data_IF_049621696474
#
_entry.id   IF_049621696474
#
_cell.length_a   1.000
_cell.length_b   1.000
_cell.length_c   1.000
_cell.angle_alpha   90.00
_cell.angle_beta   90.00
_cell.angle_gamma   90.00
#
_symmetry.space_group_name_H-M   'P 1'
#
loop_
_entity.id
_entity.type
_entity.pdbx_description
1 polymer ?
#
# COMPACT_ATOMS: atom_id res chain seq x y z
N UNK A 1 -20.77 33.07 46.75
CA UNK A 1 -21.81 34.01 46.91
C UNK A 1 -22.31 35.04 45.65
N UNK A 2 -23.64 34.40 45.64
CA UNK A 2 -24.87 34.73 45.80
C UNK A 2 -25.35 33.50 45.37
N UNK A 3 -26.81 33.26 45.88
CA UNK A 3 -27.95 32.68 45.81
C UNK A 3 -28.49 32.27 44.32
N UNK A 4 -29.10 31.00 43.51
CA UNK A 4 -30.38 30.90 43.57
C UNK A 4 -30.30 29.05 43.17
N UNK A 5 -31.66 28.53 43.77
CA UNK A 5 -32.33 27.42 42.26
C UNK A 5 -31.46 26.47 41.88
N UNK A 6 -32.32 25.37 41.60
CA UNK A 6 -33.16 24.34 42.51
C UNK A 6 -32.84 22.55 41.70
N UNK A 7 -33.63 21.87 42.30
CA UNK A 7 -34.22 21.55 43.54
C UNK A 7 -34.01 20.00 44.43
N UNK A 8 -33.90 19.63 45.33
CA UNK A 8 -33.99 18.82 45.87
C UNK A 8 -34.74 17.60 47.20
N UNK A 9 -35.90 17.20 46.93
CA UNK A 9 -36.27 16.32 47.75
C UNK A 9 -37.12 15.22 47.24
N UNK A 10 -37.41 14.31 47.55
CA UNK A 10 -37.31 13.43 48.73
C UNK A 10 -37.02 12.21 49.12
N UNK A 11 -36.41 11.98 49.92
CA UNK A 11 -35.69 10.37 51.01
C UNK A 11 -36.64 10.07 52.07
N UNK A 12 -36.72 8.41 51.91
CA UNK A 12 -37.12 8.15 52.94
C UNK A 12 -38.56 8.14 53.76
N UNK A 13 -39.22 7.31 54.22
CA UNK A 13 -39.88 6.97 55.44
C UNK A 13 -40.18 5.08 55.28
N UNK A 14 -39.76 5.06 56.47
CA UNK A 14 -39.95 3.42 56.72
C UNK A 14 -41.17 3.07 57.73
N UNK A 15 -41.41 2.06 56.86
CA UNK A 15 -42.91 1.44 57.92
C UNK A 15 -42.92 0.11 58.49
N UNK A 16 -43.38 -0.44 59.55
CA UNK A 16 -43.24 -1.59 60.24
C UNK A 16 -43.77 -2.82 59.36
N UNK A 17 -43.27 -3.84 59.98
CA UNK A 17 -43.68 -5.52 59.03
C UNK A 17 -45.22 -5.56 60.08
N UNK A 18 -45.95 -5.92 59.48
CA UNK A 18 -47.01 -6.14 60.10
C UNK A 18 -48.17 -7.75 58.62
N UNK A 19 -47.94 -8.59 58.89
CA UNK A 19 -49.04 -9.52 58.25
C UNK A 19 -50.67 -9.36 57.97
N UNK A 20 -50.53 -9.72 57.04
CA UNK A 20 -52.22 -10.08 56.31
C UNK A 20 -52.30 -10.44 55.25
N UNK A 21 -52.92 -11.55 54.82
CA UNK A 21 -53.16 -12.68 53.78
C UNK A 21 -54.24 -12.77 52.33
N UNK A 22 -53.75 -13.29 52.00
CA UNK A 22 -54.52 -13.62 50.85
C UNK A 22 -55.03 -13.01 49.63
N UNK A 23 -54.83 -12.70 48.27
CA UNK A 23 -55.23 -12.40 47.07
C UNK A 23 -54.43 -14.01 45.81
N UNK A 24 -55.21 -14.63 45.13
CA UNK A 24 -55.23 -15.43 44.51
C UNK A 24 -53.95 -15.78 43.40
N UNK A 25 -53.24 -16.35 43.14
CA UNK A 25 -51.90 -16.93 42.01
C UNK A 25 -53.00 -16.98 41.08
N UNK A 26 -53.03 -16.42 39.90
CA UNK A 26 -53.30 -16.55 38.45
C UNK A 26 -51.67 -16.31 37.75
N UNK A 27 -51.31 -17.63 37.57
CA UNK A 27 -50.44 -17.87 36.69
C UNK A 27 -50.48 -17.28 35.36
N UNK A 28 -49.51 -16.25 34.96
CA UNK A 28 -49.48 -15.68 33.21
C UNK A 28 -47.76 -16.28 33.44
N UNK A 29 -47.86 -17.47 32.60
CA UNK A 29 -45.98 -17.00 32.35
C UNK A 29 -45.43 -16.04 31.03
N UNK A 30 -44.58 -15.32 31.84
CA UNK A 30 -43.89 -14.40 31.09
C UNK A 30 -42.66 -14.73 30.80
N UNK A 31 -42.68 -15.58 29.26
CA UNK A 31 -41.94 -15.81 28.83
C UNK A 31 -40.59 -14.74 28.39
N UNK A 32 -40.20 -13.70 29.22
CA UNK A 32 -39.58 -12.42 28.42
C UNK A 32 -37.91 -12.44 28.95
N UNK A 33 -37.43 -13.71 29.38
CA UNK A 33 -35.83 -14.22 29.27
C UNK A 33 -35.24 -13.00 28.31
N UNK A 34 -35.63 -13.03 27.30
CA UNK A 34 -34.82 -12.78 25.99
C UNK A 34 -34.69 -11.19 26.02
N UNK A 35 -35.73 -10.42 26.65
CA UNK A 35 -35.69 -8.92 26.44
C UNK A 35 -34.80 -8.18 27.92
N UNK A 36 -34.93 -9.25 28.89
CA UNK A 36 -33.72 -8.26 29.92
C UNK A 36 -31.94 -8.53 29.39
N UNK A 37 -31.70 -9.06 28.81
CA UNK A 37 -30.43 -9.02 28.04
C UNK A 37 -30.47 -8.37 26.93
N UNK A 38 -31.08 -8.10 26.08
CA UNK A 38 -31.51 -6.82 24.84
C UNK A 38 -31.50 -5.54 25.88
N UNK A 39 -32.53 -5.23 27.11
CA UNK A 39 -32.63 -3.95 27.96
C UNK A 39 -30.88 -3.49 28.85
N UNK A 40 -30.01 -4.98 29.10
CA UNK A 40 -28.29 -4.97 29.84
C UNK A 40 -27.59 -4.71 28.39
N UNK A 41 -27.78 -5.35 27.62
CA UNK A 41 -27.09 -4.97 26.43
C UNK A 41 -27.22 -3.23 25.98
N UNK A 42 -28.16 -2.76 26.05
CA UNK A 42 -28.49 -1.43 26.26
C UNK A 42 -28.70 -0.25 27.19
N UNK A 43 -28.15 -0.47 28.56
CA UNK A 43 -27.97 0.01 29.74
C UNK A 43 -26.56 0.43 29.96
N UNK A 44 -25.71 0.07 29.47
CA UNK A 44 -24.16 0.11 29.44
C UNK A 44 -23.82 1.93 29.29
N UNK A 45 -24.06 2.93 29.94
CA UNK A 45 -23.03 3.91 29.61
C UNK A 45 -21.62 3.96 29.39
N UNK A 46 -21.47 3.39 28.53
CA UNK A 46 -20.35 3.45 27.46
C UNK A 46 -20.18 4.60 26.09
N UNK A 47 -19.43 5.41 26.38
CA UNK A 47 -18.91 6.41 25.25
C UNK A 47 -18.74 5.39 24.67
N UNK A 48 -18.74 5.75 22.84
CA UNK A 48 -19.43 4.68 21.06
C UNK A 48 -18.49 4.02 21.57
N UNK A 49 -19.24 2.73 22.03
CA UNK A 49 -18.46 1.53 21.75
C UNK A 49 -17.83 1.33 20.38
N UNK A 50 -16.33 1.41 20.65
CA UNK A 50 -14.88 1.02 19.29
C UNK A 50 -15.12 -0.64 19.93
N UNK A 51 -15.42 -1.30 18.52
CA UNK A 51 -16.13 -2.65 18.62
C UNK A 51 -13.79 -2.92 18.64
N UNK A 52 -14.00 -4.12 20.17
CA UNK A 52 -12.51 -4.52 20.09
C UNK A 52 -12.32 -5.50 18.83
N UNK A 53 -11.05 -5.54 18.50
CA UNK A 53 -10.09 -6.25 17.56
C UNK A 53 -10.55 -7.65 17.93
N UNK A 54 -10.56 -8.77 17.21
CA UNK A 54 -10.46 -10.08 17.38
C UNK A 54 -9.45 -10.90 15.85
N UNK A 55 -8.74 -12.01 16.44
CA UNK A 55 -8.30 -12.67 14.95
C UNK A 55 -8.48 -14.54 14.88
N UNK A 56 -8.50 -15.17 13.61
CA UNK A 56 -9.17 -16.24 14.12
C UNK A 56 -8.66 -16.56 12.90
N UNK A 57 -9.23 -17.99 12.59
CA UNK A 57 -8.43 -18.64 10.67
C UNK A 57 -10.10 -18.66 9.89
N UNK A 58 -9.95 -18.67 8.85
CA UNK A 58 -10.91 -19.13 8.08
C UNK A 58 -10.61 -20.64 7.28
N UNK A 59 -11.19 -21.53 7.25
CA UNK A 59 -10.75 -22.68 6.53
C UNK A 59 -10.72 -22.47 4.62
N UNK A 60 -11.66 -21.42 4.71
CA UNK A 60 -11.18 -21.23 3.30
C UNK A 60 -10.58 -20.23 2.42
N UNK A 61 -9.40 -20.27 3.79
CA UNK A 61 -8.03 -19.03 3.04
C UNK A 61 -7.17 -19.93 3.47
N UNK A 62 -7.04 -20.99 3.75
CA UNK A 62 -6.12 -21.72 4.27
C UNK A 62 -5.13 -21.31 6.12
N UNK A 63 -4.36 -21.31 6.09
CA UNK A 63 -3.87 -20.34 7.44
C UNK A 63 -3.18 -19.27 7.59
N UNK A 64 -4.41 -18.39 6.81
CA UNK A 64 -4.29 -16.83 6.92
C UNK A 64 -5.28 -16.22 8.31
N UNK A 65 -4.44 -15.51 9.08
CA UNK A 65 -5.36 -14.75 10.03
C UNK A 65 -6.44 -13.68 9.52
N UNK A 66 -7.43 -14.15 9.78
CA UNK A 66 -8.16 -13.09 9.35
C UNK A 66 -9.19 -12.49 10.72
N UNK A 67 -8.71 -10.98 10.47
CA UNK A 67 -9.21 -10.28 11.90
C UNK A 67 -10.87 -9.72 11.27
N UNK A 68 -11.42 -9.51 13.04
CA UNK A 68 -12.59 -10.35 13.07
C UNK A 68 -13.21 -9.05 14.16
N UNK A 69 -14.29 -8.59 14.47
CA UNK A 69 -15.03 -7.81 15.43
C UNK A 69 -15.63 -9.02 16.67
N UNK A 70 -15.20 -8.25 18.18
CA UNK A 70 -15.99 -8.83 18.86
C UNK A 70 -17.44 -8.66 19.52
N UNK A 71 -18.43 -9.65 19.30
CA UNK A 71 -19.57 -9.45 19.06
C UNK A 71 -20.61 -10.49 19.45
N UNK A 72 -21.90 -10.43 20.48
CA UNK A 72 -22.65 -11.37 20.15
C UNK A 72 -22.99 -12.65 19.24
N UNK A 73 -23.10 -13.33 19.54
CA UNK A 73 -23.36 -14.57 18.62
C UNK A 73 -24.61 -13.96 17.57
N UNK A 74 -25.49 -14.04 18.11
CA UNK A 74 -26.94 -13.11 17.67
C UNK A 74 -26.31 -12.26 16.57
N UNK A 75 -25.78 -11.16 17.02
CA UNK A 75 -25.35 -10.15 16.60
C UNK A 75 -24.71 -10.59 15.17
N UNK A 76 -23.51 -11.24 15.40
CA UNK A 76 -22.82 -12.38 14.13
C UNK A 76 -23.31 -12.30 13.34
N UNK A 77 -24.71 -13.43 13.50
CA UNK A 77 -25.72 -13.98 12.75
C UNK A 77 -26.80 -13.53 12.00
N UNK A 78 -27.04 -11.95 12.54
CA UNK A 78 -28.03 -11.50 12.03
C UNK A 78 -26.96 -10.47 10.94
N UNK A 79 -26.06 -10.13 10.97
CA UNK A 79 -25.12 -9.43 9.88
C UNK A 79 -24.57 -10.48 8.68
N UNK A 80 -24.56 -12.16 9.15
CA UNK A 80 -24.10 -12.64 7.95
C UNK A 80 -23.15 -12.74 8.13
N UNK A 81 -22.60 -12.90 9.44
CA UNK A 81 -20.97 -13.22 9.86
C UNK A 81 -20.83 -14.65 9.87
N UNK A 82 -19.71 -14.80 9.83
CA UNK A 82 -18.92 -15.89 9.75
C UNK A 82 -18.22 -15.86 11.46
N UNK A 83 -18.15 -16.89 12.16
CA UNK A 83 -17.96 -17.07 13.11
C UNK A 83 -16.24 -17.10 13.53
N UNK A 84 -14.96 -16.60 13.74
CA UNK A 84 -13.30 -17.22 13.83
C UNK A 84 -12.92 -17.89 14.98
N UNK A 85 -14.08 -17.72 15.84
CA UNK A 85 -13.54 -18.25 16.92
C UNK A 85 -14.24 -17.27 18.33
N UNK A 86 -13.95 -17.82 19.62
CA UNK A 86 -14.07 -16.87 20.94
C UNK A 86 -13.70 -15.46 21.21
N UNK A 87 -13.86 -14.46 21.88
CA UNK A 87 -13.31 -13.32 22.07
C UNK A 87 -12.42 -13.44 23.81
N UNK A 88 -11.90 -12.82 24.17
CA UNK A 88 -10.90 -12.65 25.62
C UNK A 88 -12.79 -12.27 26.61
N UNK A 89 -13.32 -11.67 26.65
CA UNK A 89 -14.88 -11.21 26.38
C UNK A 89 -15.49 -11.98 26.76
N UNK A 90 -15.94 -13.15 28.18
CA UNK A 90 -16.79 -13.98 28.35
C UNK A 90 -18.34 -13.68 27.43
N UNK A 91 -18.77 -14.47 26.71
CA UNK A 91 -20.27 -13.95 25.80
C UNK A 91 -19.96 -13.72 24.56
N UNK A 92 -18.99 -13.05 24.12
CA UNK A 92 -19.04 -12.45 22.51
C UNK A 92 -17.92 -13.32 22.04
N UNK A 93 -18.55 -13.52 20.54
CA UNK A 93 -17.84 -14.53 19.18
C UNK A 93 -16.71 -13.26 18.62
N UNK A 94 -15.77 -13.97 18.27
CA UNK A 94 -15.41 -13.04 16.90
C UNK A 94 -15.91 -13.50 15.61
N UNK A 95 -16.36 -12.30 15.03
CA UNK A 95 -16.71 -12.15 13.88
C UNK A 95 -16.23 -11.50 12.61
N UNK A 96 -16.46 -12.05 11.49
CA UNK A 96 -16.10 -10.80 10.31
C UNK A 96 -17.56 -11.22 9.02
N UNK A 97 -17.85 -10.66 8.30
CA UNK A 97 -18.66 -10.45 7.57
C UNK A 97 -18.25 -10.86 6.14
N UNK A 98 -18.37 -12.18 5.27
CA UNK A 98 -17.84 -12.42 4.32
C UNK A 98 -18.52 -11.30 2.86
N UNK A 99 -18.49 -11.00 1.86
CA UNK A 99 -19.02 -10.57 0.75
C UNK A 99 -18.17 -10.93 -0.36
N UNK A 100 -18.85 -11.97 -0.70
CA UNK A 100 -18.66 -12.13 -2.49
C UNK A 100 -18.78 -11.52 -3.35
N UNK A 101 -17.57 -10.41 -4.19
CA UNK A 101 -18.07 -9.92 -5.23
C UNK A 101 -19.21 -10.52 -6.41
N UNK A 102 -19.64 -9.84 -7.04
CA UNK A 102 -20.06 -10.31 -8.79
C UNK A 102 -19.35 -9.77 -10.15
N UNK A 103 -20.05 -10.34 -11.29
CA UNK A 103 -19.22 -9.97 -12.57
C UNK A 103 -19.93 -8.74 -13.05
N UNK A 104 -20.68 -7.98 -12.16
CA UNK A 104 -21.10 -6.79 -12.96
C UNK A 104 -20.81 -5.34 -12.34
N UNK A 105 -20.07 -4.18 -12.51
CA UNK A 105 -19.84 -3.30 -11.64
C UNK A 105 -21.04 -3.32 -10.57
N UNK A 106 -20.57 -3.28 -9.32
CA UNK A 106 -21.60 -2.85 -8.84
C UNK A 106 -20.43 -1.62 -7.29
N UNK A 107 -21.33 -1.11 -6.94
CA UNK A 107 -21.04 -0.08 -5.37
C UNK A 107 -21.82 -0.48 -4.34
N UNK A 108 -21.23 -0.71 -3.22
CA UNK A 108 -21.48 -1.39 -2.20
C UNK A 108 -21.55 -0.55 -0.91
N UNK A 109 -21.92 -0.10 -0.01
CA UNK A 109 -21.77 0.82 0.83
C UNK A 109 -21.32 0.02 2.41
N UNK A 110 -20.64 -0.24 2.78
CA UNK A 110 -19.66 -1.39 4.15
C UNK A 110 -20.14 -0.85 5.06
N UNK A 111 -20.91 -0.86 6.07
CA UNK A 111 -21.43 -0.26 7.45
C UNK A 111 -20.65 -1.59 8.69
N UNK A 112 -20.29 -2.81 8.33
CA UNK A 112 -20.20 -3.72 8.68
C UNK A 112 -18.56 -3.24 9.69
N UNK A 113 -17.83 -3.76 10.72
CA UNK A 113 -16.81 -3.64 11.39
C UNK A 113 -15.91 -3.80 10.82
N UNK A 114 -16.16 -5.36 10.75
CA UNK A 114 -14.83 -6.28 9.83
C UNK A 114 -15.48 -6.71 8.79
N UNK A 115 -14.91 -7.01 7.78
CA UNK A 115 -15.52 -7.94 6.15
C UNK A 115 -14.60 -8.54 5.69
N UNK A 116 -14.62 -9.24 5.09
CA UNK A 116 -13.89 -10.32 3.96
C UNK A 116 -14.71 -10.15 2.68
N UNK A 117 -14.06 -9.27 2.05
CA UNK A 117 -14.13 -9.08 0.29
C UNK A 117 -13.35 -10.27 -0.60
N UNK A 118 -14.17 -11.00 -1.17
CA UNK A 118 -13.68 -11.94 -1.79
C UNK A 118 -14.13 -12.25 -3.46
N UNK A 119 -13.40 -12.39 -4.16
CA UNK A 119 -13.57 -12.76 -5.45
C UNK A 119 -12.71 -13.63 -6.37
N UNK A 120 -12.74 -14.73 -7.28
CA UNK A 120 -11.71 -15.65 -7.68
C UNK A 120 -12.82 -16.06 -9.14
N UNK A 121 -11.81 -16.01 -10.27
CA UNK A 121 -12.02 -16.80 -11.68
C UNK A 121 -13.12 -15.70 -12.12
N UNK A 122 -13.02 -14.46 -11.61
CA UNK A 122 -14.20 -13.35 -12.71
C UNK A 122 -13.66 -12.52 -13.13
N UNK A 123 -13.37 -12.31 -14.82
CA UNK A 123 -13.22 -11.67 -15.77
C UNK A 123 -14.18 -10.70 -16.19
N UNK A 124 -13.76 -9.42 -16.42
CA UNK A 124 -14.32 -7.74 -16.73
C UNK A 124 -15.49 -7.38 -15.74
N UNK A 125 -14.82 -7.49 -14.24
CA UNK A 125 -15.47 -6.97 -13.19
C UNK A 125 -15.15 -5.83 -12.13
N UNK A 126 -15.46 -5.14 -12.06
CA UNK A 126 -15.10 -3.94 -11.47
C UNK A 126 -16.35 -3.75 -10.21
N UNK A 127 -15.62 -3.52 -8.98
CA UNK A 127 -16.52 -3.88 -7.51
C UNK A 127 -15.79 -2.36 -6.67
N UNK A 128 -16.87 -1.82 -5.90
CA UNK A 128 -16.23 -0.86 -5.35
C UNK A 128 -17.10 -0.52 -4.31
N UNK A 129 -16.33 -0.54 -3.19
CA UNK A 129 -16.40 -0.78 -1.85
C UNK A 129 -16.68 0.64 -1.14
N UNK A 130 -17.50 1.21 -0.65
CA UNK A 130 -17.29 2.77 -0.11
C UNK A 130 -17.78 2.11 1.20
N UNK A 131 -16.62 2.76 2.25
CA UNK A 131 -16.93 2.20 3.62
C UNK A 131 -16.99 4.27 4.13
N UNK A 132 -18.06 4.15 4.51
CA UNK A 132 -18.91 5.72 5.10
C UNK A 132 -18.02 5.71 6.69
N UNK A 133 -17.54 6.85 6.64
CA UNK A 133 -16.71 7.21 8.35
C UNK A 133 -18.51 7.19 9.25
N UNK A 134 -17.74 6.69 10.67
CA UNK A 134 -18.66 5.85 11.42
C UNK A 134 -18.34 6.57 12.75
N UNK A 135 -19.51 6.82 13.74
CA UNK A 135 -18.94 7.24 15.19
C UNK A 135 -17.80 6.41 15.54
N UNK A 136 -16.95 6.75 16.36
CA UNK A 136 -15.72 6.29 16.91
C UNK A 136 -15.12 5.36 16.19
N UNK A 137 -14.89 5.63 15.16
CA UNK A 137 -13.77 5.06 14.06
C UNK A 137 -13.28 6.37 13.74
N UNK A 138 -12.01 5.88 13.52
CA UNK A 138 -11.01 6.95 13.22
C UNK A 138 -9.88 6.08 11.77
N UNK A 139 -9.65 4.55 11.48
CA UNK A 139 -8.93 4.30 10.41
C UNK A 139 -9.79 3.00 10.32
N UNK A 140 -9.33 2.22 8.77
CA UNK A 140 -9.68 1.22 8.06
C UNK A 140 -8.08 0.68 8.28
N UNK A 141 -8.32 -0.63 8.64
CA UNK A 141 -6.71 -1.50 8.29
C UNK A 141 -7.51 -2.67 6.75
N UNK A 142 -6.50 -2.76 5.81
CA UNK A 142 -6.91 -3.86 4.88
C UNK A 142 -6.16 -4.65 5.09
N UNK A 143 -6.29 -5.75 4.71
CA UNK A 143 -5.26 -7.03 4.63
C UNK A 143 -4.79 -7.87 3.65
N UNK A 144 -3.93 -8.00 2.66
CA UNK A 144 -4.15 -9.25 1.20
C UNK A 144 -3.88 -9.98 1.99
N UNK A 145 -5.16 -11.04 1.95
CA UNK A 145 -4.80 -12.23 2.61
C UNK A 145 -4.57 -13.45 1.34
N UNK A 146 -5.43 -13.37 0.19
CA UNK A 146 -4.37 -14.03 -1.25
C UNK A 146 -4.96 -13.78 -2.09
N UNK A 147 -4.27 -12.26 -2.33
CA UNK A 147 -4.43 -11.46 -4.02
C UNK A 147 -3.44 -10.99 -4.70
N UNK A 148 -3.90 -11.82 -5.75
CA UNK A 148 -2.97 -12.08 -7.29
C UNK A 148 -4.30 -11.39 -8.61
N UNK A 149 -3.21 -10.44 -8.56
CA UNK A 149 -3.92 -9.47 -9.91
C UNK A 149 -3.06 -9.95 -10.98
N UNK A 150 -3.06 -9.49 -12.11
CA UNK A 150 -2.02 -9.39 -13.32
C UNK A 150 -0.74 -8.36 -12.98
N UNK A 151 0.29 -8.65 -12.92
CA UNK A 151 1.20 -7.43 -12.54
C UNK A 151 0.97 -6.14 -13.08
N UNK A 152 2.35 -5.07 -12.96
CA UNK A 152 1.81 -4.11 -13.86
C UNK A 152 2.72 -4.37 -15.17
N UNK A 153 1.85 -3.26 -16.20
CA UNK A 153 2.72 -3.98 -17.50
C UNK A 153 4.05 -3.63 -17.52
N UNK A 154 5.14 -4.51 -18.34
CA UNK A 154 5.74 -4.39 -18.81
C UNK A 154 5.90 -4.05 -20.48
N UNK A 155 4.85 -2.89 -20.89
CA UNK A 155 5.26 -2.55 -22.33
C UNK A 155 6.00 -0.72 -21.93
N UNK A 156 6.91 -0.74 -22.86
CA UNK A 156 7.89 0.60 -22.75
C UNK A 156 6.65 1.62 -22.41
N UNK A 157 5.63 1.80 -22.84
CA UNK A 157 4.98 3.23 -22.65
C UNK A 157 3.66 3.03 -21.34
N UNK A 158 4.07 2.24 -20.55
CA UNK A 158 2.89 1.84 -20.03
C UNK A 158 3.35 1.11 -18.59
N UNK A 159 5.06 0.95 -18.56
CA UNK A 159 5.68 0.56 -17.79
C UNK A 159 5.47 0.75 -16.14
N UNK A 160 5.19 -0.15 -15.09
CA UNK A 160 4.64 0.18 -13.94
C UNK A 160 2.81 0.27 -13.80
N UNK A 161 2.47 0.22 -14.87
CA UNK A 161 0.63 0.81 -14.99
C UNK A 161 0.28 -0.54 -14.59
N UNK A 162 -0.92 -0.55 -13.83
CA UNK A 162 -1.68 -1.27 -13.42
C UNK A 162 -3.16 -1.65 -14.23
N UNK A 163 -2.76 -1.90 -16.01
CA UNK A 163 -3.69 -1.58 -16.86
C UNK A 163 -4.75 -2.45 -17.02
N UNK A 164 -4.36 -4.05 -16.60
CA UNK A 164 -5.44 -5.08 -16.86
C UNK A 164 -6.39 -5.17 -15.64
N UNK A 165 -5.72 -5.65 -14.61
CA UNK A 165 -5.88 -5.40 -12.49
C UNK A 165 -5.81 -4.62 -12.20
N UNK A 166 -6.19 -4.37 -11.27
CA UNK A 166 -6.27 -2.88 -10.24
C UNK A 166 -7.11 -3.23 -9.18
N UNK A 167 -6.65 -2.69 -8.07
CA UNK A 167 -7.45 -2.12 -6.59
C UNK A 167 -6.56 -0.78 -6.61
N UNK A 168 -7.75 -0.03 -6.61
CA UNK A 168 -7.57 1.64 -6.14
C UNK A 168 -8.26 2.31 -5.14
N UNK A 169 -7.53 2.36 -3.82
CA UNK A 169 -7.94 3.28 -3.12
C UNK A 169 -8.26 4.34 -2.87
N UNK A 170 -9.26 5.19 -2.79
CA UNK A 170 -9.37 6.37 -2.76
C UNK A 170 -9.87 7.57 -1.65
N UNK A 171 -9.91 8.55 -1.58
CA UNK A 171 -10.68 9.35 -0.08
C UNK A 171 -10.30 8.83 1.14
N UNK A 172 -8.93 8.75 1.52
CA UNK A 172 -8.39 8.50 2.57
C UNK A 172 -6.84 9.49 2.61
N UNK A 173 -7.18 10.28 3.58
CA UNK A 173 -5.85 11.72 4.32
C UNK A 173 -4.42 11.26 4.32
N UNK A 174 -4.50 9.39 4.10
CA UNK A 174 -3.28 9.29 3.74
C UNK A 174 -2.54 8.88 2.78
N UNK A 175 -3.55 8.98 2.02
CA UNK A 175 -2.80 9.26 0.51
C UNK A 175 -2.41 10.25 0.10
N UNK A 176 -1.35 10.96 -0.38
CA UNK A 176 -0.81 11.68 -0.50
C UNK A 176 -1.36 12.53 -1.78
N UNK A 177 -1.45 11.78 -3.09
CA UNK A 177 -1.98 12.47 -4.11
C UNK A 177 -3.78 11.69 -4.01
N UNK A 178 -4.63 11.74 -2.71
CA UNK A 178 -6.04 11.71 -2.54
C UNK A 178 -5.68 9.98 -3.25
N UNK A 179 -5.15 9.17 -3.61
CA UNK A 179 -5.65 7.69 -4.46
C UNK A 179 -4.19 7.24 -4.31
N UNK A 180 -4.19 5.92 -4.44
CA UNK A 180 -2.88 5.15 -4.83
C UNK A 180 -3.93 3.60 -5.41
N UNK A 181 -2.74 3.38 -6.65
CA UNK A 181 -3.32 2.20 -7.40
C UNK A 181 -2.46 1.07 -7.38
N UNK A 182 -2.56 -0.13 -7.02
CA UNK A 182 -1.52 -1.46 -6.92
C UNK A 182 -2.29 -2.64 -7.68
N UNK A 183 -1.85 -3.29 -8.11
CA UNK A 183 -1.50 -4.94 -8.78
C UNK A 183 -0.32 -5.43 -8.56
N UNK A 184 -0.54 -6.57 -9.30
CA UNK A 184 0.41 -8.29 -8.99
C UNK A 184 -0.32 -9.06 -7.67
N UNK A 185 1.30 -9.14 -6.98
CA UNK A 185 1.02 -10.27 -5.85
C UNK A 185 1.37 -10.05 -4.51
N UNK A 186 0.13 -9.32 -3.95
CA UNK A 186 0.01 -8.40 -2.61
C UNK A 186 -0.30 -9.51 -1.59
N UNK A 187 -0.25 -10.77 -1.84
CA UNK A 187 -0.47 -11.47 -0.66
C UNK A 187 0.58 -11.28 0.63
N UNK A 188 -0.10 -10.84 1.79
CA UNK A 188 0.85 -10.73 3.45
C UNK A 188 0.79 -9.75 3.16
N UNK A 189 0.50 -8.47 2.48
CA UNK A 189 0.62 -7.19 2.75
C UNK A 189 -0.38 -6.54 3.31
N UNK A 190 -0.59 -5.35 3.60
CA UNK A 190 -1.42 -4.57 4.07
C UNK A 190 -1.36 -3.15 3.99
N UNK A 191 -2.54 -2.35 3.83
CA UNK A 191 -2.38 -0.76 4.23
C UNK A 191 -3.52 -0.15 5.74
N UNK A 192 -3.03 0.70 6.27
CA UNK A 192 -3.86 1.63 6.90
C UNK A 192 -4.37 2.59 6.28
N UNK A 193 -5.65 3.35 6.55
CA UNK A 193 -6.05 4.14 5.74
C UNK A 193 -6.90 4.95 6.93
N UNK A 194 -6.09 6.22 7.32
CA UNK A 194 -6.98 7.28 7.90
C UNK A 194 -8.24 8.00 7.55
N UNK A 195 -9.12 8.00 8.18
CA UNK A 195 -10.78 8.95 7.95
C UNK A 195 -9.79 10.79 8.01
N UNK A 196 -8.74 10.94 8.97
CA UNK A 196 -8.30 12.13 9.13
C UNK A 196 -6.57 12.42 8.81
N UNK A 197 -6.39 13.74 8.53
CA UNK A 197 -4.97 14.14 8.60
C UNK A 197 -4.41 14.39 9.98
N UNK A 198 -3.27 14.39 9.91
CA UNK A 198 -2.34 14.95 11.43
C UNK A 198 -2.61 13.64 12.38
N UNK A 199 -2.63 14.65 13.69
CA UNK A 199 -3.17 14.49 14.98
C UNK A 199 -4.46 15.01 15.33
N UNK A 200 -4.78 16.36 14.82
CA UNK A 200 -5.93 17.16 14.90
C UNK A 200 -6.87 17.20 13.83
N UNK A 201 -6.61 16.55 12.29
CA UNK A 201 -8.33 15.99 11.46
C UNK A 201 -8.46 16.72 11.12
N UNK A 202 -7.61 18.15 10.63
CA UNK A 202 -7.51 19.06 9.89
C UNK A 202 -8.08 18.62 8.46
N UNK A 203 -8.38 17.65 8.18
CA UNK A 203 -8.62 17.37 6.85
C UNK A 203 -9.37 15.96 7.09
N UNK A 204 -10.78 15.61 7.46
CA UNK A 204 -11.61 14.85 7.75
C UNK A 204 -12.06 13.68 6.44
N UNK A 205 -12.22 12.84 5.78
CA UNK A 205 -12.74 12.03 5.07
C UNK A 205 -14.17 11.31 5.13
N UNK A 206 -15.10 11.98 4.77
CA UNK A 206 -16.45 11.08 5.17
C UNK A 206 -16.77 9.87 4.65
N UNK A 207 -15.68 9.47 3.96
CA UNK A 207 -15.45 7.70 3.21
C UNK A 207 -14.43 7.59 2.82
N UNK A 208 -14.20 5.97 2.69
CA UNK A 208 -12.75 5.69 2.01
C UNK A 208 -13.37 4.86 0.85
N UNK A 209 -13.34 4.68 -0.42
CA UNK A 209 -13.33 3.98 -1.27
C UNK A 209 -12.09 3.01 -1.40
N UNK A 210 -12.59 1.83 -1.81
CA UNK A 210 -11.67 0.53 -2.67
C UNK A 210 -12.30 0.23 -3.53
N UNK A 211 -11.69 0.43 -4.86
CA UNK A 211 -11.99 0.17 -5.92
C UNK A 211 -11.40 -1.16 -6.55
N UNK A 212 -12.26 -2.34 -6.92
CA UNK A 212 -10.98 -3.53 -7.68
C UNK A 212 -11.71 -3.76 -9.02
N UNK A 213 -10.53 -3.56 -9.77
CA UNK A 213 -10.58 -4.20 -11.51
C UNK A 213 -10.31 -5.49 -11.79
N UNK A 214 -10.91 -6.23 -12.20
CA UNK A 214 -10.55 -7.46 -12.83
C UNK A 214 -10.74 -7.98 -14.14
N UNK A 215 -9.99 -7.68 -14.88
CA UNK A 215 -10.10 -7.81 -16.46
C UNK A 215 -9.78 -9.01 -16.68
N UNK A 216 -9.11 -10.03 -15.50
CA UNK A 216 -7.96 -11.00 -16.46
C UNK A 216 -9.01 -12.37 -15.61
N UNK A 217 -9.08 -13.68 -16.37
CA UNK A 217 -9.95 -14.55 -15.24
C UNK A 217 -9.13 -16.03 -14.29
N UNK A 218 -7.88 -15.03 -14.61
CA UNK A 218 -6.60 -15.90 -13.05
C UNK A 218 -6.78 -14.43 -12.07
N UNK A 219 -7.28 -13.40 -11.94
CA UNK A 219 -7.40 -12.33 -11.08
C UNK A 219 -8.37 -12.88 -9.82
N UNK A 220 -7.63 -12.86 -8.56
CA UNK A 220 -8.47 -13.04 -7.00
C UNK A 220 -8.18 -12.51 -5.81
N UNK A 221 -9.08 -11.75 -5.32
CA UNK A 221 -8.23 -11.35 -4.45
C UNK A 221 -9.44 -11.93 -2.98
N UNK A 222 -8.46 -11.43 -2.14
CA UNK A 222 -9.28 -11.68 -0.74
C UNK A 222 -8.58 -10.65 0.20
N UNK A 223 -9.01 -9.76 0.70
CA UNK A 223 -9.35 -8.44 1.46
C UNK A 223 -9.55 -8.41 2.54
N UNK A 224 -9.47 -8.54 3.68
CA UNK A 224 -10.05 -8.37 4.82
C UNK A 224 -9.48 -7.12 5.55
N UNK A 225 -11.00 -6.19 5.32
CA UNK A 225 -11.44 -4.70 6.36
C UNK A 225 -11.30 -4.76 7.27
N UNK A 226 -10.87 -4.03 7.84
CA UNK A 226 -11.47 -3.75 9.58
C UNK A 226 -11.30 -2.36 9.82
N UNK A 227 -12.59 -1.94 10.66
CA UNK A 227 -12.48 -0.69 10.59
C UNK A 227 -11.91 -0.31 12.22
N UNK A 228 -11.20 0.38 12.37
CA UNK A 228 -10.09 0.90 13.77
C UNK A 228 -10.59 1.75 14.17
N UNK A 229 -10.76 1.66 15.48
CA UNK A 229 -11.61 2.87 16.57
C UNK A 229 -10.60 3.90 16.88
N UNK A 230 -11.31 5.23 17.22
CA UNK A 230 -10.22 5.93 17.71
C UNK A 230 -9.40 6.31 18.95
N UNK A 231 -9.38 5.12 19.96
CA UNK A 231 -9.70 4.49 20.89
C UNK A 231 -8.26 3.38 20.83
N UNK A 232 -8.48 3.14 20.38
CA UNK A 232 -7.99 1.48 19.68
C UNK A 232 -6.16 1.44 19.74
N UNK A 233 -5.59 0.02 20.61
CA UNK A 233 -3.96 0.60 20.69
C UNK A 233 -3.59 -0.11 19.57
N UNK A 234 -4.16 -0.68 18.25
CA UNK A 234 -3.95 -0.60 16.96
C UNK A 234 -3.46 0.54 15.77
N UNK A 235 -4.46 1.26 16.66
CA UNK A 235 -4.21 2.68 15.58
C UNK A 235 -2.88 3.04 15.78
N UNK A 236 -3.07 3.49 13.76
CA UNK A 236 -2.02 3.58 13.12
C UNK A 236 -2.05 5.16 12.65
N UNK A 237 -0.53 5.95 12.75
CA UNK A 237 -0.13 7.50 12.20
C UNK A 237 -0.88 7.50 10.98
N UNK A 238 -1.61 8.58 10.64
CA UNK A 238 -2.45 9.10 9.77
C UNK A 238 -1.70 9.25 8.50
N UNK A 239 0.00 9.75 8.22
CA UNK A 239 0.71 9.71 7.28
C UNK A 239 1.23 7.72 7.01
N UNK A 240 0.72 6.98 7.97
CA UNK A 240 1.65 5.88 7.43
C UNK A 240 0.75 5.05 6.92
N UNK A 241 0.75 4.09 5.86
CA UNK A 241 -0.02 3.28 4.72
C UNK A 241 0.55 2.07 5.38
N UNK A 242 1.87 1.41 5.43
CA UNK A 242 1.95 0.25 6.26
C UNK A 242 2.84 0.52 7.50
N UNK A 243 2.58 -0.06 8.47
CA UNK A 243 2.80 -0.14 9.89
C UNK A 243 3.37 -1.60 10.15
N UNK A 244 4.61 -1.90 10.66
CA UNK A 244 4.84 -3.06 10.86
C UNK A 244 5.52 -3.53 12.53
N UNK A 245 5.15 -4.05 13.36
CA UNK A 245 4.96 -4.17 15.27
C UNK A 245 5.78 -5.36 15.45
N UNK A 246 6.88 -5.91 14.65
CA UNK A 246 7.90 -7.14 14.67
C UNK A 246 9.20 -6.70 15.49
N UNK A 247 9.85 -7.38 16.03
CA UNK A 247 11.19 -6.36 16.28
C UNK A 247 11.93 -7.14 15.06
N UNK A 248 12.04 -8.21 14.27
CA UNK A 248 12.19 -8.20 12.79
C UNK A 248 10.88 -8.29 11.96
N UNK A 249 11.76 -8.09 10.19
CA UNK A 249 10.30 -8.84 9.21
C UNK A 249 10.71 -8.30 8.12
N UNK A 250 10.14 -8.84 7.26
CA UNK A 250 10.15 -8.04 5.59
C UNK A 250 9.25 -7.05 5.28
N UNK A 251 9.14 -6.02 4.35
CA UNK A 251 9.04 -5.28 3.66
C UNK A 251 9.04 -5.26 2.43
N UNK A 252 7.93 -4.99 1.63
CA UNK A 252 8.00 -4.97 -0.03
C UNK A 252 7.38 -4.15 -0.77
N UNK A 253 7.48 -3.49 -1.60
CA UNK A 253 7.27 -2.68 -2.82
C UNK A 253 5.22 -2.98 -2.89
N UNK A 254 4.52 -2.39 -2.98
CA UNK A 254 3.32 -2.66 -4.06
C UNK A 254 3.51 -3.05 -5.42
N UNK A 255 3.59 -3.95 -6.14
CA UNK A 255 3.90 -4.35 -7.63
C UNK A 255 4.99 -5.28 -7.46
N UNK A 256 5.82 -5.43 -6.36
CA UNK A 256 7.23 -6.20 -6.24
C UNK A 256 6.74 -7.65 -6.97
N UNK A 257 7.82 -7.99 -7.63
CA UNK A 257 9.01 -7.52 -8.21
C UNK A 257 9.27 -6.51 -9.35
N UNK A 258 8.18 -5.85 -9.32
CA UNK A 258 7.81 -4.51 -10.49
C UNK A 258 7.60 -3.30 -10.00
N UNK A 259 7.73 -2.32 -10.32
CA UNK A 259 7.65 -0.93 -9.82
C UNK A 259 5.96 -0.42 -10.53
N UNK A 260 5.77 0.54 -9.09
CA UNK A 260 4.38 0.68 -9.83
C UNK A 260 4.50 2.14 -10.01
N UNK A 261 3.49 3.10 -11.56
CA UNK A 261 3.91 4.33 -11.37
C UNK A 261 2.92 4.66 -10.34
N UNK A 262 3.35 6.37 -9.53
CA UNK A 262 2.46 7.33 -9.22
C UNK A 262 2.43 6.63 -7.75
N UNK A 263 3.27 6.44 -6.96
CA UNK A 263 3.34 5.76 -5.54
C UNK A 263 4.13 6.78 -4.83
N UNK A 264 3.64 7.25 -3.91
CA UNK A 264 3.80 7.85 -2.70
C UNK A 264 2.95 7.75 -1.25
N UNK A 265 3.71 6.83 -0.62
CA UNK A 265 3.79 6.43 1.17
C UNK A 265 4.75 6.14 1.83
N UNK A 266 4.34 6.41 3.54
CA UNK A 266 5.25 5.94 4.20
C UNK A 266 4.71 4.47 4.64
N UNK A 267 5.85 3.63 4.94
CA UNK A 267 6.30 2.56 5.49
C UNK A 267 6.91 3.18 6.72
N UNK A 268 6.39 2.08 8.16
CA UNK A 268 7.14 2.80 9.64
C UNK A 268 6.75 1.76 10.26
N UNK A 269 8.15 1.06 11.11
CA UNK A 269 8.28 -0.07 12.05
C UNK A 269 8.18 0.96 13.24
N UNK A 270 7.49 -0.18 14.31
CA UNK A 270 7.75 0.14 15.85
C UNK A 270 7.99 -1.04 16.56
N UNK A 271 9.10 -0.80 17.22
CA UNK A 271 9.03 -2.11 18.08
C UNK A 271 8.00 -2.88 19.03
N UNK A 272 7.65 -3.78 19.22
CA UNK A 272 6.89 -4.59 20.22
C UNK A 272 6.92 -3.86 21.86
N UNK A 273 7.74 -3.85 22.24
CA UNK A 273 8.86 -3.07 23.20
C UNK A 273 8.92 -1.61 23.42
N UNK A 274 8.82 -0.94 24.38
CA UNK A 274 8.91 0.66 24.66
C UNK A 274 10.46 0.02 24.96
N UNK A 275 11.58 0.19 24.11
CA UNK A 275 13.20 0.49 24.49
C UNK A 275 13.83 0.05 23.70
N UNK A 276 13.48 -0.03 22.00
CA UNK A 276 14.46 -0.27 20.57
C UNK A 276 14.99 1.29 20.62
N UNK A 277 16.42 0.97 20.98
CA UNK A 277 17.34 2.34 20.60
C UNK A 277 17.41 2.63 18.88
N UNK A 278 17.54 1.47 18.40
CA UNK A 278 18.00 1.85 17.18
C UNK A 278 16.95 0.82 16.02
N UNK A 279 16.70 1.28 14.48
CA UNK A 279 16.33 0.52 13.62
C UNK A 279 17.33 0.24 12.25
N UNK A 280 17.80 -1.00 12.33
CA UNK A 280 18.45 -1.16 11.20
C UNK A 280 18.01 -2.05 9.88
N UNK A 281 17.87 -0.89 8.81
CA UNK A 281 17.50 -1.56 7.49
C UNK A 281 18.49 -2.31 6.41
N UNK A 282 18.08 -3.59 5.39
CA UNK A 282 18.92 -3.68 5.02
C UNK A 282 18.01 -4.77 3.85
N UNK A 283 18.90 -4.86 2.71
CA UNK A 283 18.27 -5.81 1.41
C UNK A 283 18.19 -7.54 2.31
N UNK A 284 16.65 -8.06 1.38
CA UNK A 284 16.05 -8.69 2.06
C UNK A 284 17.55 -10.42 1.99
N UNK A 285 17.30 -11.38 2.86
CA UNK A 285 18.12 -12.18 2.49
C UNK A 285 18.04 -13.40 1.30
N UNK A 286 16.88 -13.67 0.83
CA UNK A 286 16.37 -14.08 0.07
C UNK A 286 15.14 -13.34 -1.05
N UNK A 287 14.99 -13.48 -2.20
CA UNK A 287 13.73 -13.21 -2.66
C UNK A 287 12.26 -13.43 -1.60
N UNK A 288 11.30 -12.69 -1.70
CA UNK A 288 10.12 -13.28 -1.09
C UNK A 288 9.11 -14.18 -2.18
N UNK A 289 9.32 -14.16 -3.35
CA UNK A 289 8.78 -14.58 -4.57
C UNK A 289 10.00 -15.54 -4.78
N UNK A 290 9.44 -17.30 -4.44
CA UNK A 290 10.54 -18.13 -4.69
C UNK A 290 10.56 -18.40 -6.37
N UNK A 291 11.83 -18.19 -6.81
CA UNK A 291 12.05 -18.88 -7.91
C UNK A 291 13.08 -18.13 -8.66
N UNK A 292 13.38 -16.83 -8.33
CA UNK A 292 14.26 -16.40 -8.94
C UNK A 292 15.33 -15.50 -8.44
N UNK A 293 16.64 -15.44 -8.99
CA UNK A 293 17.81 -15.07 -8.75
C UNK A 293 18.07 -12.90 -8.71
N UNK A 294 16.33 -12.95 -9.35
CA UNK A 294 16.25 -11.54 -9.06
C UNK A 294 17.06 -10.45 -8.10
N UNK A 295 17.29 -9.60 -7.97
CA UNK A 295 17.78 -8.17 -7.53
C UNK A 295 16.80 -7.49 -6.51
N UNK A 296 17.20 -7.99 -5.03
CA UNK A 296 15.95 -7.40 -4.21
C UNK A 296 15.50 -6.03 -4.15
N UNK A 297 16.63 -5.54 -4.47
CA UNK A 297 16.53 -4.06 -4.58
C UNK A 297 16.74 -3.55 -5.63
N UNK A 298 15.91 -2.92 -6.64
CA UNK A 298 16.44 -1.96 -7.60
C UNK A 298 15.43 -0.47 -7.99
N UNK A 299 15.64 0.52 -7.62
CA UNK A 299 14.80 1.64 -7.74
C UNK A 299 15.36 2.49 -9.22
N UNK A 300 14.23 2.80 -10.07
CA UNK A 300 14.48 3.65 -11.55
C UNK A 300 14.95 5.00 -11.35
N UNK A 301 15.50 5.57 -10.12
CA UNK A 301 15.72 6.59 -10.15
C UNK A 301 16.61 8.06 -10.29
N UNK A 302 17.08 7.33 -11.61
CA UNK A 302 18.46 8.03 -12.24
C UNK A 302 18.00 8.85 -13.15
N UNK A 303 17.50 9.96 -13.21
CA UNK A 303 17.96 11.04 -14.35
C UNK A 303 17.03 12.50 -13.81
N UNK A 304 18.33 13.56 -13.62
CA UNK A 304 17.56 14.94 -13.99
C UNK A 304 18.10 14.98 -15.42
N UNK A 305 17.35 15.28 -16.51
CA UNK A 305 18.12 15.70 -17.89
C UNK A 305 18.67 16.99 -17.89
N UNK A 306 18.87 17.92 -17.22
CA UNK A 306 19.07 19.17 -17.82
C UNK A 306 20.31 19.85 -17.24
N UNK A 307 21.08 18.88 -16.58
CA UNK A 307 22.83 20.17 -16.45
C UNK A 307 24.03 18.77 -16.85
N UNK A 308 24.39 19.15 -18.27
CA UNK A 308 25.43 18.03 -19.07
C UNK A 308 26.56 18.67 -18.18
N UNK A 309 27.09 18.94 -17.25
CA UNK A 309 27.96 19.80 -16.75
C UNK A 309 29.03 19.44 -15.29
N UNK A 310 28.48 18.69 -15.12
CA UNK A 310 28.59 17.87 -13.61
C UNK A 310 29.43 16.30 -14.04
N UNK A 311 30.70 15.86 -13.48
CA UNK A 311 31.09 14.30 -13.70
C UNK A 311 30.63 13.49 -13.59
N UNK A 312 30.98 12.34 -13.67
CA UNK A 312 29.73 10.87 -13.06
C UNK A 312 29.62 11.43 -11.37
N UNK A 313 29.03 11.08 -10.83
CA UNK A 313 28.74 10.91 -9.30
C UNK A 313 29.45 9.58 -8.87
N UNK A 314 30.28 9.58 -7.65
CA UNK A 314 30.63 8.24 -7.03
C UNK A 314 29.34 7.51 -6.78
N UNK A 315 30.23 5.93 -6.54
CA UNK A 315 29.21 5.06 -6.70
C UNK A 315 28.82 4.93 -5.25
N UNK A 316 27.53 5.65 -5.05
CA UNK A 316 26.90 6.20 -3.66
C UNK A 316 26.28 7.50 -3.95
N UNK A 317 26.57 8.27 -5.01
CA UNK A 317 26.16 9.70 -4.95
C UNK A 317 25.00 9.69 -6.26
N UNK A 318 24.33 8.62 -6.68
CA UNK A 318 23.03 9.10 -7.85
C UNK A 318 21.87 9.79 -6.97
N UNK A 319 21.81 11.49 -7.61
CA UNK A 319 20.56 12.05 -6.94
C UNK A 319 19.68 11.07 -7.61
N UNK A 320 19.12 10.63 -6.62
CA UNK A 320 17.86 9.66 -6.63
C UNK A 320 16.73 10.87 -6.96
N UNK A 321 16.19 11.25 -7.79
CA UNK A 321 15.60 12.40 -8.19
C UNK A 321 14.13 12.02 -8.26
N UNK A 322 13.71 11.31 -9.64
CA UNK A 322 12.48 10.51 -9.76
C UNK A 322 12.20 9.58 -8.46
N UNK A 323 12.83 8.70 -8.51
CA UNK A 323 12.34 7.52 -7.86
C UNK A 323 13.38 7.02 -6.33
N UNK A 324 13.19 7.13 -5.29
CA UNK A 324 13.44 7.08 -4.37
C UNK A 324 12.58 6.48 -2.97
N UNK A 325 13.96 5.70 -2.34
CA UNK A 325 13.23 5.40 -1.10
C UNK A 325 14.30 6.25 0.32
N UNK A 326 13.61 7.45 0.72
CA UNK A 326 13.53 7.96 1.67
C UNK A 326 13.53 8.50 2.99
N UNK A 327 14.93 8.30 3.92
CA UNK A 327 14.84 8.60 5.15
C UNK A 327 15.15 9.41 6.18
N UNK A 328 13.90 10.20 6.72
CA UNK A 328 14.36 11.62 6.97
C UNK A 328 15.09 11.45 8.54
N UNK A 329 15.62 10.23 9.26
CA UNK A 329 16.14 9.98 10.63
C UNK A 329 17.04 9.71 10.51
N UNK A 330 18.16 9.91 9.21
CA UNK A 330 19.24 9.93 8.65
C UNK A 330 19.83 10.85 8.74
N UNK A 331 20.94 11.28 9.86
CA UNK A 331 21.91 12.48 9.44
C UNK A 331 22.79 12.62 8.91
N UNK A 332 23.06 13.48 7.48
CA UNK A 332 22.10 13.68 6.91
C UNK A 332 21.03 12.65 6.41
N UNK A 333 19.80 13.34 6.15
CA UNK A 333 18.57 12.68 5.37
C UNK A 333 19.22 12.31 3.92
N UNK A 334 19.06 10.91 3.74
CA UNK A 334 19.48 10.35 2.50
C UNK A 334 18.24 9.70 1.34
N UNK A 335 18.68 9.80 0.07
CA UNK A 335 17.39 8.99 -0.66
C UNK A 335 18.42 7.99 -1.41
N UNK A 336 17.62 6.82 -1.77
CA UNK A 336 18.67 5.49 -2.23
C UNK A 336 17.57 5.04 -2.88
N UNK A 337 17.95 4.46 -4.65
CA UNK A 337 17.64 3.98 -5.59
C UNK A 337 18.96 3.46 -6.40
N UNK A 338 18.79 2.89 -7.80
CA UNK A 338 19.77 2.22 -8.01
C UNK A 338 19.25 0.73 -7.73
N UNK A 339 20.64 -0.51 -8.12
CA UNK A 339 20.32 -1.76 -8.08
C UNK A 339 20.90 -2.24 -6.54
N UNK A 340 20.94 -1.51 -5.67
CA UNK A 340 21.58 -2.19 -4.28
C UNK A 340 21.13 -0.88 -3.06
N UNK A 341 20.80 -1.45 -2.32
CA UNK A 341 20.32 -0.57 -0.98
C UNK A 341 21.64 -0.78 -0.05
N UNK A 342 21.88 0.38 0.56
CA UNK A 342 23.16 0.19 1.91
C UNK A 342 22.13 0.19 3.04
N UNK A 343 23.27 -0.75 3.74
CA UNK A 343 23.13 -1.13 5.49
C UNK A 343 23.03 0.37 5.88
N UNK A 344 21.41 1.02 6.67
CA UNK A 344 21.46 2.04 6.80
C UNK A 344 20.71 1.50 8.80
N UNK A 345 21.16 2.30 9.77
CA UNK A 345 20.55 2.26 10.89
C UNK A 345 20.62 3.46 11.53
N UNK A 346 19.49 3.80 11.71
CA UNK A 346 18.33 5.39 12.50
C UNK A 346 18.31 4.91 13.59
N UNK A 347 18.84 5.97 14.67
CA UNK A 347 18.06 6.41 16.20
C UNK A 347 16.76 6.35 16.26
N UNK A 348 16.11 6.03 17.53
CA UNK A 348 15.50 6.68 17.73
C UNK A 348 13.76 5.29 17.79
N UNK A 349 14.06 4.02 17.38
CA UNK A 349 13.62 2.72 17.45
C UNK A 349 11.85 2.97 16.51
N UNK A 350 11.48 4.00 16.18
CA UNK A 350 10.74 4.44 15.41
C UNK A 350 11.47 4.66 14.04
N UNK A 351 11.62 3.34 12.99
CA UNK A 351 12.06 3.76 11.23
C UNK A 351 10.54 4.35 10.87
N UNK A 352 10.61 5.35 9.84
CA UNK A 352 9.78 5.47 8.23
C UNK A 352 11.02 5.35 7.04
N UNK A 353 10.38 5.50 6.41
CA UNK A 353 10.60 5.12 5.46
C UNK A 353 9.79 5.67 3.90
N UNK A 354 9.86 6.75 3.30
CA UNK A 354 9.15 7.15 2.30
C UNK A 354 9.63 6.46 1.10
N UNK A 355 8.44 5.95 -0.03
CA UNK A 355 8.66 5.62 -1.13
C UNK A 355 7.57 6.37 -1.65
N UNK A 356 8.66 6.93 -3.09
CA UNK A 356 8.45 7.88 -3.94
C UNK A 356 8.45 7.05 -5.35
N UNK A 357 7.81 6.69 -5.98
CA UNK A 357 8.19 5.96 -7.42
C UNK A 357 6.91 7.35 -8.07
N UNK A 358 7.77 8.11 -9.39
CA UNK A 358 6.92 9.09 -10.25
C UNK A 358 5.69 8.21 -11.51
N UNK A 359 5.30 9.46 -12.18
CA UNK A 359 4.25 8.93 -13.02
C UNK A 359 5.21 7.94 -14.40
N UNK A 360 6.51 8.11 -14.21
CA UNK A 360 7.20 7.41 -15.10
C UNK A 360 8.22 6.07 -15.36
N UNK A 361 7.69 5.05 -14.45
CA UNK A 361 8.69 3.95 -14.31
C UNK A 361 9.15 3.47 -15.92
N UNK A 362 9.37 4.49 -17.08
CA UNK A 362 10.51 3.43 -17.86
C UNK A 362 11.81 3.17 -17.20
N UNK A 363 12.35 2.32 -17.93
CA UNK A 363 13.50 1.57 -17.85
C UNK A 363 14.64 2.61 -18.61
N UNK A 364 14.66 3.93 -18.45
CA UNK A 364 15.52 4.47 -19.28
C UNK A 364 15.30 4.28 -20.67
N UNK A 365 14.08 3.93 -21.44
CA UNK A 365 14.75 3.87 -22.89
C UNK A 365 13.66 5.39 -23.68
N UNK A 366 13.41 5.98 -23.19
CA UNK A 366 12.39 7.16 -24.00
C UNK A 366 13.43 8.54 -24.14
N UNK A 367 13.48 8.65 -25.02
CA UNK A 367 14.06 9.83 -25.57
C UNK A 367 12.81 10.82 -26.32
N UNK A 368 12.36 11.80 -25.06
CA UNK A 368 12.24 12.98 -25.86
C UNK A 368 12.97 13.69 -26.87
N UNK A 369 12.52 13.85 -28.24
CA UNK A 369 13.08 14.74 -29.33
C UNK A 369 12.40 15.72 -29.67
N UNK A 370 12.72 16.72 -29.34
CA UNK A 370 11.95 18.33 -30.33
C UNK A 370 12.71 18.25 -31.70
N UNK A 371 11.88 17.57 -32.43
CA UNK A 371 12.25 18.22 -34.06
C UNK A 371 12.34 19.27 -34.54
N UNK A 372 13.38 19.73 -35.61
CA UNK A 372 14.01 21.15 -35.98
C UNK A 372 12.72 21.60 -37.02
N UNK A 373 12.49 22.83 -37.45
CA UNK A 373 11.24 22.91 -38.11
C UNK A 373 11.12 22.72 -39.40
N UNK A 374 10.59 21.71 -40.19
CA UNK A 374 10.60 21.06 -41.14
C UNK A 374 11.44 19.97 -41.72
N UNK A 375 11.10 19.15 -39.98
CA UNK A 375 11.49 17.84 -39.76
C UNK A 375 10.37 17.16 -40.32
N UNK A 376 10.22 15.59 -40.78
CA UNK A 376 9.57 14.78 -41.14
C UNK A 376 8.60 14.39 -40.03
N UNK A 377 7.21 13.73 -40.33
CA UNK A 377 6.43 13.64 -38.85
C UNK A 377 6.82 12.72 -37.68
N UNK A 378 6.33 12.37 -36.62
CA UNK A 378 7.23 10.96 -36.18
C UNK A 378 6.57 10.01 -36.57
N UNK A 379 5.75 9.73 -37.64
CA UNK A 379 4.91 8.54 -38.16
C UNK A 379 6.11 8.01 -39.42
N UNK A 380 6.57 9.00 -40.12
CA UNK A 380 7.87 9.06 -41.16
C UNK A 380 9.24 8.61 -40.59
N UNK A 381 9.54 8.66 -39.63
CA UNK A 381 10.91 9.03 -38.98
C UNK A 381 11.32 7.08 -39.12
N UNK A 382 10.00 6.39 -38.89
CA UNK A 382 10.18 5.06 -39.39
C UNK A 382 10.90 4.17 -40.17
N UNK A 383 11.17 5.42 -41.80
CA UNK A 383 11.74 4.79 -42.68
C UNK A 383 13.09 5.72 -43.09
N UNK A 384 13.30 6.35 -42.24
CA UNK A 384 14.71 7.28 -42.85
C UNK A 384 15.89 6.15 -42.24
N UNK A 385 16.74 6.25 -43.60
CA UNK A 385 17.98 5.46 -42.96
C UNK A 385 19.40 5.24 -41.89
N UNK A 386 18.50 6.51 -41.04
CA UNK A 386 19.55 6.97 -39.99
C UNK A 386 18.55 6.38 -38.88
N UNK A 387 17.79 5.74 -38.47
CA UNK A 387 16.77 5.33 -37.59
C UNK A 387 15.86 3.54 -37.86
N UNK A 388 16.48 2.84 -38.02
CA UNK A 388 15.62 1.55 -38.74
C UNK A 388 14.86 0.66 -37.91
N UNK A 389 14.92 1.19 -36.40
CA UNK A 389 14.04 0.05 -35.91
C UNK A 389 13.17 0.69 -34.64
N UNK A 390 12.87 1.88 -34.87
CA UNK A 390 12.45 3.10 -33.61
C UNK A 390 10.90 3.02 -33.87
N UNK A 391 10.34 2.44 -32.86
CA UNK A 391 8.57 2.85 -32.84
C UNK A 391 8.61 3.97 -32.27
N UNK A 392 8.81 5.60 -32.94
CA UNK A 392 8.10 7.08 -32.31
C UNK A 392 7.02 7.20 -32.93
N UNK A 393 6.29 7.55 -31.90
CA UNK A 393 4.58 7.55 -31.35
C UNK A 393 5.04 9.63 -31.31
N UNK A 394 3.73 10.04 -31.25
CA UNK A 394 2.94 11.41 -30.92
C UNK A 394 2.78 11.00 -29.14
N UNK A 395 3.09 11.77 -28.38
CA UNK A 395 3.19 12.03 -26.83
C UNK A 395 1.33 12.30 -26.81
N UNK A 396 0.38 11.63 -26.10
CA UNK A 396 -1.14 11.87 -25.59
C UNK A 396 -0.95 12.73 -24.84
N UNK A 397 0.07 13.42 -24.28
CA UNK A 397 -0.23 14.60 -23.18
C UNK A 397 -0.81 15.80 -23.72
N UNK A 398 -1.53 17.06 -23.11
CA UNK A 398 -1.94 17.71 -23.81
C UNK A 398 -1.41 19.28 -23.94
N UNK A 399 -0.10 19.29 -23.87
CA UNK A 399 0.96 20.00 -23.53
C UNK A 399 2.17 20.36 -24.47
N UNK A 400 1.93 19.06 -25.03
CA UNK A 400 3.30 18.86 -26.28
C UNK A 400 3.40 19.29 -27.27
N UNK A 401 4.22 20.21 -27.74
CA UNK A 401 4.05 21.16 -28.89
C UNK A 401 4.10 19.91 -30.35
N UNK A 402 3.30 20.11 -31.10
CA UNK A 402 3.40 19.77 -32.40
C UNK A 402 4.67 19.08 -33.08
N UNK A 403 5.63 19.06 -32.24
CA UNK A 403 6.99 18.51 -33.50
C UNK A 403 7.71 17.63 -32.51
N UNK A 404 7.04 17.25 -31.04
CA UNK A 404 7.65 16.47 -29.82
C UNK A 404 7.50 15.29 -30.40
N UNK A 405 8.40 14.30 -30.58
CA UNK A 405 8.21 12.72 -30.82
C UNK A 405 8.95 12.12 -29.13
N UNK A 406 8.12 10.69 -29.14
CA UNK A 406 8.39 10.16 -28.10
C UNK A 406 9.19 8.76 -29.00
N UNK A 407 10.42 8.46 -29.18
CA UNK A 407 10.84 6.73 -29.73
C UNK A 407 11.11 5.95 -29.00
N UNK A 408 10.61 4.90 -29.17
CA UNK A 408 10.43 3.63 -27.99
C UNK A 408 11.96 3.12 -28.89
N UNK A 409 13.11 3.09 -28.25
CA UNK A 409 14.60 2.51 -28.47
C UNK A 409 13.96 0.92 -28.07
N UNK A 410 14.13 0.12 -28.89
CA UNK A 410 14.04 -1.21 -28.62
C UNK A 410 15.12 -1.74 -29.35
N UNK A 411 15.87 -2.74 -28.22
CA UNK A 411 17.39 -3.51 -28.09
C UNK A 411 18.53 -2.37 -28.51
N UNK A 412 19.82 -2.69 -27.90
CA UNK A 412 20.87 -2.82 -27.79
C UNK A 412 21.65 -1.08 -27.65
N UNK A 413 21.67 -0.48 -26.77
CA UNK A 413 22.80 0.56 -26.24
C UNK A 413 22.00 1.97 -25.94
N UNK A 414 22.93 2.52 -25.38
CA UNK A 414 22.88 4.16 -24.64
C UNK A 414 21.49 4.28 -23.23
N UNK A 415 21.78 4.95 -22.66
CA UNK A 415 23.13 5.91 -22.12
C UNK A 415 23.50 6.23 -20.63
N UNK A 416 24.74 6.16 -20.41
CA UNK A 416 25.44 7.18 -19.62
C UNK A 416 27.29 5.94 -19.42
N UNK A 417 28.15 6.95 -19.22
CA UNK A 417 27.87 8.36 -19.57
C UNK A 417 29.85 9.05 -19.57
N UNK A 418 30.32 7.73 -19.68
CA UNK A 418 32.00 8.17 -19.36
C UNK A 418 32.67 7.71 -20.63
N UNK A 419 33.61 9.07 -21.19
CA UNK A 419 34.24 8.84 -22.46
C UNK A 419 35.71 8.52 -22.31
N UNK A 420 35.88 7.40 -22.38
CA UNK A 420 37.09 6.56 -22.24
C UNK A 420 38.03 6.79 -23.49
N UNK A 421 38.88 8.11 -23.56
CA UNK A 421 40.06 7.87 -24.54
C UNK A 421 40.88 6.66 -24.35
N UNK A 422 41.01 5.46 -25.33
CA UNK A 422 41.78 4.89 -25.26
C UNK A 422 43.02 5.26 -26.21
N UNK A 423 44.32 4.07 -26.18
CA UNK A 423 44.74 4.80 -27.63
C UNK A 423 44.07 3.66 -28.72
N UNK A 424 44.98 3.73 -29.94
CA UNK A 424 44.64 3.24 -30.89
C UNK A 424 44.65 1.18 -30.61
N UNK A 425 45.52 1.33 -30.30
CA UNK A 425 46.01 -0.38 -30.09
C UNK A 425 45.27 -0.93 -28.31
N UNK A 426 44.94 0.00 -27.96
CA UNK A 426 44.08 -0.88 -26.52
C UNK A 426 42.62 -1.06 -26.89
N UNK A 427 41.99 -2.44 -26.41
CA UNK A 427 40.72 -2.66 -26.33
C UNK A 427 40.23 -1.89 -24.69
N UNK A 428 38.64 -1.57 -25.13
CA UNK A 428 37.93 -1.29 -24.41
C UNK A 428 37.94 -1.65 -22.82
N UNK A 429 38.09 -0.77 -21.70
CA UNK A 429 38.85 -1.30 -20.45
C UNK A 429 37.89 -1.93 -19.70
N UNK A 430 37.08 -3.42 -19.13
CA UNK A 430 36.40 -4.01 -18.22
C UNK A 430 35.82 -3.06 -17.38
N UNK A 431 35.14 -2.10 -16.97
CA UNK A 431 34.57 -2.14 -15.71
C UNK A 431 33.83 -2.80 -14.92
N UNK A 432 34.17 -2.78 -13.79
CA UNK A 432 32.84 -4.01 -13.07
C UNK A 432 31.51 -3.29 -12.89
N UNK A 433 30.40 -3.97 -13.30
CA UNK A 433 28.60 -3.47 -13.79
C UNK A 433 28.74 -2.97 -15.60
N UNK A 434 29.99 -2.27 -15.46
CA UNK A 434 29.89 -1.88 -17.09
C UNK A 434 30.61 -2.39 -18.53
N UNK A 435 29.44 -2.50 -19.54
CA UNK A 435 30.42 -2.81 -20.89
C UNK A 435 30.64 -1.60 -21.67
N UNK A 436 31.71 -1.93 -22.02
CA UNK A 436 32.82 -0.74 -22.57
C UNK A 436 32.96 -0.81 -24.08
N UNK A 437 32.26 -0.38 -24.99
CA UNK A 437 31.83 -0.43 -26.61
C UNK A 437 33.10 0.69 -26.95
N UNK A 438 33.52 0.37 -28.13
CA UNK A 438 34.68 1.21 -29.37
C UNK A 438 34.16 1.76 -29.85
N UNK A 439 33.46 2.70 -29.92
CA UNK A 439 32.71 3.56 -30.91
C UNK A 439 33.57 4.24 -31.79
N UNK A 440 34.98 4.91 -31.22
CA UNK A 440 35.74 5.18 -32.62
C UNK A 440 37.35 4.39 -31.91
N UNK A 441 38.36 5.13 -33.01
CA UNK A 441 39.53 4.20 -33.26
C UNK A 441 40.30 5.10 -31.22
N UNK A 442 39.95 5.62 -31.01
CA UNK A 442 40.50 6.53 -29.91
C UNK A 442 39.35 6.79 -28.57
N UNK A 443 38.42 6.15 -28.68
CA UNK A 443 37.36 6.58 -28.11
C UNK A 443 36.41 4.83 -27.75
N UNK A 444 36.50 4.87 -26.33
CA UNK A 444 35.30 3.82 -25.81
C UNK A 444 34.09 4.61 -25.15
N UNK A 445 32.58 3.87 -25.28
CA UNK A 445 31.88 4.18 -24.13
C UNK A 445 31.55 3.46 -23.35
N UNK A 446 31.28 3.35 -22.10
CA UNK A 446 30.93 2.40 -21.15
C UNK A 446 29.00 2.42 -20.86
N UNK A 447 28.54 1.42 -21.55
CA UNK A 447 27.19 1.69 -20.27
C UNK A 447 27.29 0.44 -20.07
N UNK A 448 26.18 0.52 -18.91
CA UNK A 448 25.48 -0.32 -17.83
C UNK A 448 24.62 -1.30 -18.73
N UNK A 449 24.89 -2.47 -19.03
CA UNK A 449 24.55 -3.93 -19.93
C UNK A 449 23.57 -3.99 -18.91
N UNK A 450 22.68 -3.12 -19.28
CA UNK A 450 21.20 -3.32 -18.74
C UNK A 450 20.55 -5.05 -19.29
N UNK A 451 20.74 -5.87 -18.44
CA UNK A 451 20.31 -7.41 -19.04
C UNK A 451 18.55 -7.45 -19.26
N UNK A 452 18.97 -7.20 -20.05
CA UNK A 452 17.12 -7.33 -21.13
C UNK A 452 16.80 -8.66 -20.96
N UNK A 453 17.55 -9.43 -20.44
CA UNK A 453 16.86 -11.12 -20.26
C UNK A 453 16.53 -11.20 -18.33
N UNK A 454 16.50 -10.31 -17.70
CA UNK A 454 16.46 -10.29 -16.24
C UNK A 454 15.47 -9.05 -16.09
N UNK A 455 14.94 -8.59 -16.69
CA UNK A 455 14.13 -7.09 -17.28
C UNK A 455 12.84 -7.77 -16.37
N UNK A 456 12.64 -8.35 -15.27
CA UNK A 456 11.82 -8.64 -14.28
C UNK A 456 11.38 -7.92 -13.13
N UNK A 457 12.56 -7.22 -12.70
CA UNK A 457 12.83 -6.67 -11.23
C UNK A 457 13.04 -5.40 -10.49
N UNK A 458 12.15 -4.22 -10.99
CA UNK A 458 12.40 -2.77 -10.76
C UNK A 458 11.78 -3.16 -9.49
N UNK A 459 12.22 -2.77 -8.24
CA UNK A 459 11.67 -2.83 -7.12
C UNK A 459 12.05 -3.05 -5.85
N UNK A 460 12.13 -3.18 -4.27
CA UNK A 460 12.48 -3.74 -3.25
C UNK A 460 12.14 -4.76 -2.15
N UNK A 461 12.48 -5.69 -2.19
CA UNK A 461 12.37 -5.94 -0.74
C UNK A 461 13.53 -5.68 0.35
N UNK A 462 13.15 -5.13 1.27
CA UNK A 462 13.69 -4.46 2.41
C UNK A 462 13.66 -5.38 3.93
N UNK A 463 14.68 -5.42 4.27
CA UNK A 463 14.34 -6.77 5.75
C UNK A 463 14.58 -5.37 6.72
N UNK A 464 14.10 -5.19 7.86
CA UNK A 464 14.17 -4.39 8.92
C UNK A 464 14.19 -5.32 10.45
N UNK A 465 15.31 -4.69 11.24
CA UNK A 465 15.61 -5.32 12.77
C UNK A 465 15.30 -4.04 13.72
N UNK A 466 14.93 -4.29 15.23
CA UNK A 466 14.65 -3.54 15.86
C UNK A 466 16.10 -3.76 17.25
N UNK A 467 16.55 -2.96 17.77
CA UNK A 467 18.11 -3.04 18.45
C UNK A 467 16.95 -2.62 19.68
N UNK A 468 17.54 -3.44 20.83
CA UNK A 468 17.08 -2.86 22.34
C UNK A 468 18.22 -2.59 22.93
#
# INVERSE_FOLDING_TARGET
MDWNALFAIFLLNSIHLGSCANFPATRSRFNGLNSLQEFLDGLSPTNGNVPTQCSGTLASLGSNAVQGVCVSAASCSRAGGSVLGTCATRGLTCCVVPITASSSTLRTQITNKAVLLTQSGVANAENIFEFPLQNGICSLTVKFLDTRLVPPSSQLLSEGDCIVDSITVQDSPTLHAGFITVCGDMTGQHMHLSYRAGALGDHPSDKIVISVKTTAATAKYSLNVVQVGCDDPDLVASYCLQKFVADAGQVRSFGYPRQLNNQYYHICTHGPEPGARTVTWQECTSSPIGGSAAPKFFVTGSRSPTDGSLPPPKLGDYPCFTDYLYNTLLNPPSRHCGGSFPKITVDGGLGHLTVNFDENEYGHAAILLDLPPGAPSCEQMTTAETFPSHNCHRPLIGDAKDTSCVCSIIDEHHLIGDEITVTPAENCPTVTEYYCNRTTPSLCYCYQQYDDINQENTGFCLQFTHNY
#
